data_IF_539494736288
#
_entry.id   IF_539494736288
#
_cell.length_a   1.000
_cell.length_b   1.000
_cell.length_c   1.000
_cell.angle_alpha   90.00
_cell.angle_beta   90.00
_cell.angle_gamma   90.00
#
_symmetry.space_group_name_H-M   'P 1'
#
loop_
_entity.id
_entity.type
_entity.pdbx_description
1 polymer ?
#
# COMPACT_ATOMS: atom_id res chain seq x y z
N UNK A 1 16.17 8.94 2.93
CA UNK A 1 14.57 8.74 3.70
C UNK A 1 14.20 7.52 4.45
N UNK A 2 14.42 7.32 5.83
CA UNK A 2 13.68 6.34 6.58
C UNK A 2 12.76 6.36 6.99
N UNK A 3 11.30 5.59 6.59
CA UNK A 3 10.02 5.98 6.98
C UNK A 3 10.31 5.64 8.54
N UNK A 4 10.36 6.53 8.92
CA UNK A 4 10.07 6.31 10.88
C UNK A 4 8.52 5.16 11.08
N UNK A 5 9.14 4.39 12.01
CA UNK A 5 7.67 2.88 12.37
C UNK A 5 6.64 3.93 13.05
N UNK A 6 6.88 5.01 13.53
CA UNK A 6 5.77 6.13 14.23
C UNK A 6 4.65 6.72 13.60
N UNK A 7 5.70 6.85 11.48
CA UNK A 7 4.55 7.06 10.69
C UNK A 7 4.20 5.81 10.10
N UNK A 8 3.98 4.56 10.02
CA UNK A 8 4.11 3.61 9.29
C UNK A 8 2.90 2.99 10.20
N UNK A 9 2.70 3.22 11.56
CA UNK A 9 1.71 3.06 12.61
C UNK A 9 0.62 3.76 12.45
N UNK A 10 0.48 5.22 11.89
CA UNK A 10 -0.37 6.11 11.85
C UNK A 10 -1.31 5.88 10.66
N UNK A 11 -0.29 4.82 9.43
CA UNK A 11 -1.10 4.69 7.95
C UNK A 11 -2.18 3.33 8.35
N UNK A 12 -3.25 3.05 7.51
CA UNK A 12 -3.98 1.70 7.37
C UNK A 12 -3.16 0.62 7.30
N UNK A 13 -3.34 -0.51 7.82
CA UNK A 13 -2.74 -1.56 7.91
C UNK A 13 -3.30 -2.73 7.46
N UNK A 14 -3.26 -3.69 6.96
CA UNK A 14 -3.72 -4.59 6.67
C UNK A 14 -2.79 -6.28 6.75
N UNK A 15 -3.39 -7.14 7.60
CA UNK A 15 -2.91 -8.35 7.86
C UNK A 15 -2.65 -9.14 7.01
N UNK A 16 -3.21 -9.38 5.34
CA UNK A 16 -3.14 -9.81 4.34
C UNK A 16 -3.30 -8.77 2.96
N UNK A 17 -2.35 -9.96 1.98
CA UNK A 17 -2.92 -8.88 0.70
C UNK A 17 -4.49 -9.26 0.54
N UNK A 18 -4.73 -9.75 0.85
CA UNK A 18 -6.28 -9.97 0.61
C UNK A 18 -7.28 -9.37 1.27
N UNK A 19 -7.13 -8.55 2.27
CA UNK A 19 -7.82 -7.78 3.72
C UNK A 19 -7.39 -6.54 2.70
N UNK A 20 -5.95 -6.45 2.27
CA UNK A 20 -5.76 -4.88 1.57
C UNK A 20 -6.54 -4.68 0.14
N UNK A 21 -6.71 -5.72 -0.79
CA UNK A 21 -6.82 -5.79 -2.00
C UNK A 21 -8.51 -5.56 -2.20
N UNK A 22 -8.77 -5.78 -1.13
CA UNK A 22 -10.82 -5.71 -0.89
C UNK A 22 -10.72 -4.52 -0.12
N UNK A 23 -10.35 -3.80 0.17
CA UNK A 23 -10.06 -2.24 0.53
C UNK A 23 -10.07 -1.12 -0.71
N UNK A 24 -9.04 -1.47 -1.02
CA UNK A 24 -8.02 -1.01 -2.57
C UNK A 24 -9.00 -1.05 -3.46
N UNK A 25 -10.20 -2.44 -3.73
CA UNK A 25 -11.79 -2.34 -4.69
C UNK A 25 -12.26 -1.91 -4.43
N UNK A 26 -13.18 -1.51 -2.97
CA UNK A 26 -13.81 -0.92 -2.37
C UNK A 26 -13.40 0.69 -2.83
N UNK A 27 -12.47 1.15 -2.50
CA UNK A 27 -12.00 2.88 -2.78
C UNK A 27 -12.36 3.32 -4.13
N UNK A 28 -12.76 4.24 -4.25
CA UNK A 28 -13.03 5.12 -5.37
C UNK A 28 -12.12 5.40 -6.13
N UNK A 29 -10.91 5.67 -5.54
CA UNK A 29 -9.50 5.19 -6.12
C UNK A 29 -8.79 4.48 -6.38
N UNK A 30 -7.54 4.26 -7.45
CA UNK A 30 -6.92 3.32 -7.33
C UNK A 30 -5.77 3.27 -6.47
N UNK A 31 -5.96 2.52 -5.68
CA UNK A 31 -5.02 2.22 -4.59
C UNK A 31 -4.08 0.85 -5.18
N UNK A 32 -2.87 0.87 -4.48
CA UNK A 32 -2.09 -0.47 -4.93
C UNK A 32 -1.91 -1.45 -3.46
N UNK A 33 -2.11 -2.04 -3.01
CA UNK A 33 -1.77 -2.42 -2.07
C UNK A 33 0.18 -3.20 -1.84
N UNK A 34 0.81 -2.96 -1.43
CA UNK A 34 2.26 -2.93 -1.21
C UNK A 34 2.72 -3.84 0.56
N UNK A 35 3.68 -4.62 0.26
CA UNK A 35 4.43 -4.92 1.63
C UNK A 35 5.17 -4.18 2.18
N UNK A 36 5.06 -3.75 3.66
CA UNK A 36 5.93 -3.06 4.03
C UNK A 36 7.27 -3.86 4.90
N UNK A 37 8.37 -3.47 4.22
CA UNK A 37 9.60 -3.95 5.25
C UNK A 37 9.64 -3.70 6.42
N UNK A 38 8.67 -2.75 7.03
CA UNK A 38 9.15 -2.27 8.59
C UNK A 38 8.36 -2.69 9.21
N UNK A 39 7.24 -2.77 9.24
CA UNK A 39 5.71 -3.16 9.95
C UNK A 39 5.58 -4.50 9.57
N UNK A 40 6.41 -5.32 8.35
CA UNK A 40 5.46 -6.98 7.80
C UNK A 40 3.98 -6.47 7.66
N UNK A 41 3.76 -5.71 7.56
CA UNK A 41 2.19 -5.70 7.63
C UNK A 41 1.60 -5.14 5.87
N UNK A 42 0.75 -4.75 4.90
CA UNK A 42 0.14 -4.56 3.72
C UNK A 42 -0.10 -3.02 4.19
N UNK A 43 0.10 -2.24 3.19
CA UNK A 43 -0.66 -0.73 3.30
C UNK A 43 -1.14 -0.78 1.87
N UNK A 44 -2.09 0.34 1.70
CA UNK A 44 -2.00 0.93 0.40
C UNK A 44 -1.73 1.98 0.07
N UNK A 45 -0.69 2.48 -0.95
CA UNK A 45 -0.66 3.39 -2.08
C UNK A 45 -1.65 3.77 -3.43
N UNK A 46 -1.91 5.80 -2.76
CA UNK A 46 -2.64 5.53 -4.02
C UNK A 46 -1.61 7.03 -4.93
N UNK A 47 -0.26 6.58 -4.86
CA UNK A 47 1.02 7.24 -5.17
C UNK A 47 1.07 6.86 -6.87
N UNK A 48 -0.02 6.78 -7.74
CA UNK A 48 0.23 6.21 -8.82
C UNK A 48 0.61 6.88 -10.02
N UNK A 49 0.19 8.48 -9.29
CA UNK A 49 0.86 9.81 -10.02
C UNK A 49 2.48 9.84 -10.16
N UNK A 50 3.45 9.24 -10.90
CA UNK A 50 4.85 9.29 -11.50
C UNK A 50 5.53 8.10 -11.18
N UNK A 51 5.03 7.27 -11.17
CA UNK A 51 5.63 5.81 -10.75
C UNK A 51 4.98 5.13 -12.49
N UNK A 52 6.26 4.53 -13.28
CA UNK A 52 6.53 3.96 -14.33
C UNK A 52 5.29 2.49 -14.05
N UNK A 53 4.35 2.83 -14.58
CA UNK A 53 3.64 1.27 -14.72
C UNK A 53 4.88 -0.26 -14.96
N UNK A 54 4.58 -0.86 -14.26
CA UNK A 54 4.86 -2.23 -14.38
C UNK A 54 4.26 -2.10 -16.03
N UNK A 55 5.34 -2.67 -17.15
CA UNK A 55 4.91 -2.88 -17.84
C UNK A 55 4.60 -3.97 -18.26
N UNK A 56 3.16 -4.89 -18.20
CA UNK A 56 2.71 -6.08 -18.08
C UNK A 56 3.48 -6.57 -19.66
N UNK A 57 4.06 -7.87 -19.60
CA UNK A 57 4.33 -8.31 -20.62
C UNK A 57 3.79 -9.28 -21.38
#
# INVERSE_FOLDING_TARGET
>A
MRTRLSICRKKARYPSYEAALVVARSADIELRPYPCNQCRQYHLTGRLKGKRMPRER
#
